data_IF_091907822013
#
_entry.id   IF_091907822013
#
_cell.length_a   1.000
_cell.length_b   1.000
_cell.length_c   1.000
_cell.angle_alpha   90.00
_cell.angle_beta   90.00
_cell.angle_gamma   90.00
#
_symmetry.space_group_name_H-M   'P 1'
#
loop_
_entity.id
_entity.type
_entity.pdbx_description
1 polymer ?
#
# COMPACT_ATOMS: atom_id res chain seq x y z
N UNK A 1 -0.07 15.64 15.49
CA UNK A 1 -1.30 15.05 15.70
C UNK A 1 -1.73 14.49 13.93
N UNK A 2 -1.28 13.09 13.91
CA UNK A 2 -1.44 13.05 12.54
C UNK A 2 -3.38 12.21 12.88
N UNK A 3 -4.16 12.63 12.10
CA UNK A 3 -5.45 12.94 12.00
C UNK A 3 -6.01 11.85 11.16
N UNK A 4 -4.98 10.83 10.57
CA UNK A 4 -5.23 10.02 9.08
C UNK A 4 -4.62 8.52 9.05
N UNK A 5 -5.44 7.56 9.32
CA UNK A 5 -5.10 6.35 8.76
C UNK A 5 -4.74 5.75 7.40
N UNK A 6 -3.96 5.27 6.82
CA UNK A 6 -3.84 4.65 5.54
C UNK A 6 -3.61 3.30 5.79
N UNK A 7 -4.99 3.16 4.82
CA UNK A 7 -5.14 1.74 4.42
C UNK A 7 -4.92 1.36 3.53
N UNK A 8 -4.10 0.23 2.92
CA UNK A 8 -3.30 -0.65 1.69
C UNK A 8 -4.94 -0.89 0.98
N UNK A 9 -4.96 0.22 -0.11
CA UNK A 9 -6.31 -0.90 -0.50
C UNK A 9 -5.80 -1.80 -1.74
N UNK A 10 -4.35 -1.36 -2.53
CA UNK A 10 -3.88 -1.66 -3.48
C UNK A 10 -2.20 -1.59 -3.72
N UNK A 11 -1.65 -2.72 -4.10
CA UNK A 11 0.07 -2.64 -3.97
C UNK A 11 0.13 -3.55 -5.47
N UNK A 12 0.82 -2.66 -6.75
CA UNK A 12 1.01 -3.40 -7.85
C UNK A 12 2.86 -3.51 -8.16
N UNK A 13 2.92 -5.25 -8.24
CA UNK A 13 4.46 -5.39 -8.89
C UNK A 13 3.70 -5.96 -10.27
N UNK A 14 4.60 -5.23 -11.15
CA UNK A 14 3.86 -5.18 -12.74
C UNK A 14 4.44 -6.45 -13.67
N UNK A 15 4.91 -7.51 -13.35
CA UNK A 15 5.23 -8.66 -13.55
C UNK A 15 4.08 -9.70 -14.16
N UNK A 16 4.14 -9.94 -15.00
CA UNK A 16 3.01 -10.80 -15.84
C UNK A 16 3.32 -12.32 -15.42
N UNK A 17 1.41 -12.77 -15.37
CA UNK A 17 0.88 -13.84 -15.34
C UNK A 17 0.63 -14.78 -14.12
N UNK A 18 -0.30 -15.04 -13.73
CA UNK A 18 -1.51 -15.31 -12.74
C UNK A 18 -1.82 -14.37 -11.17
N UNK A 19 -2.89 -14.25 -11.24
CA UNK A 19 -3.62 -13.05 -10.55
C UNK A 19 -2.99 -13.78 -8.98
N UNK A 20 -2.20 -13.67 -8.30
CA UNK A 20 -1.69 -14.15 -7.22
C UNK A 20 -1.33 -12.43 -6.64
N UNK A 21 -1.49 -12.46 -4.99
CA UNK A 21 -0.84 -11.78 -3.92
C UNK A 21 0.61 -12.49 -4.08
N UNK A 22 1.51 -11.46 -3.96
CA UNK A 22 2.98 -12.33 -3.78
C UNK A 22 3.65 -11.21 -2.65
N UNK A 23 3.99 -12.21 -1.61
CA UNK A 23 5.14 -11.23 -0.45
C UNK A 23 6.70 -11.41 -1.14
N UNK A 24 7.57 -10.60 -0.84
CA UNK A 24 8.72 -10.30 -1.53
C UNK A 24 9.48 -10.57 -0.21
N UNK A 25 10.62 -11.12 -0.03
CA UNK A 25 11.59 -11.30 1.17
C UNK A 25 12.53 -10.24 1.53
N UNK A 26 12.45 -9.49 0.27
CA UNK A 26 13.56 -7.99 0.18
C UNK A 26 12.56 -6.72 0.64
N UNK A 27 11.27 -7.04 1.09
CA UNK A 27 10.38 -6.24 1.22
C UNK A 27 10.68 -5.54 2.82
N UNK A 28 11.01 -4.94 3.34
CA UNK A 28 11.10 -4.47 4.82
C UNK A 28 9.65 -3.89 5.48
N UNK A 29 8.70 -3.51 5.06
CA UNK A 29 7.55 -3.94 5.05
C UNK A 29 6.65 -5.05 4.93
N UNK A 30 7.11 -5.82 4.36
CA UNK A 30 6.34 -6.76 4.22
C UNK A 30 4.78 -7.01 3.80
N UNK A 31 4.40 -5.95 2.26
CA UNK A 31 3.83 -5.49 1.62
C UNK A 31 3.22 -6.41 1.09
N UNK A 32 2.40 -7.01 0.66
CA UNK A 32 1.49 -7.69 -0.42
C UNK A 32 1.28 -7.17 -1.26
N UNK A 33 2.01 -7.87 -2.51
CA UNK A 33 1.87 -7.02 -3.98
C UNK A 33 1.02 -7.93 -5.15
N UNK A 34 0.39 -7.56 -5.87
CA UNK A 34 -0.55 -7.95 -6.43
C UNK A 34 -0.40 -7.90 -8.00
N UNK A 35 -0.56 -8.98 -8.90
CA UNK A 35 -0.13 -9.32 -10.42
C UNK A 35 -1.54 -9.07 -11.10
N UNK A 36 -2.25 -7.72 -11.16
CA UNK A 36 -3.38 -7.88 -12.04
C UNK A 36 -3.63 -5.93 -12.36
N UNK A 37 -2.82 -6.03 -12.88
CA UNK A 37 -3.22 -4.73 -14.15
C UNK A 37 -3.44 -5.49 -15.16
N UNK A 38 -4.57 -5.16 -15.74
CA UNK A 38 -5.37 -5.47 -17.38
C UNK A 38 -4.30 -5.22 -18.17
N UNK A 39 -3.95 -6.19 -18.95
CA UNK A 39 -3.12 -5.53 -20.44
C UNK A 39 -3.97 -4.94 -21.64
N UNK A 40 -3.64 -3.72 -21.31
CA UNK A 40 -3.99 -3.54 -22.08
C UNK A 40 -3.35 -3.67 -23.57
N UNK A 41 -3.66 -3.83 -24.60
CA UNK A 41 -2.07 -3.65 -25.83
C UNK A 41 -1.62 -3.06 -26.10
N UNK A 42 -1.63 -1.81 -25.31
CA UNK A 42 -0.51 -0.37 -25.17
C UNK A 42 0.73 -0.77 -24.56
N UNK A 43 0.50 -1.86 -23.99
CA UNK A 43 2.01 -2.12 -22.30
C UNK A 43 3.03 -3.12 -23.08
N UNK A 44 3.84 -3.37 -22.36
CA UNK A 44 5.02 -4.18 -23.00
C UNK A 44 5.28 -4.29 -21.40
N UNK A 45 6.07 -5.59 -21.08
CA UNK A 45 6.94 -5.48 -19.63
C UNK A 45 8.11 -5.36 -19.88
N UNK A 46 8.93 -4.60 -19.01
CA UNK A 46 10.51 -4.71 -19.04
C UNK A 46 11.10 -4.86 -17.79
N UNK A 47 12.53 -5.59 -17.54
CA UNK A 47 13.36 -6.02 -16.65
C UNK A 47 14.74 -5.50 -16.93
N UNK A 48 14.97 -5.56 -15.42
CA UNK A 48 16.84 -5.56 -15.57
C UNK A 48 17.38 -7.04 -15.89
N UNK A 49 18.42 -7.19 -16.46
CA UNK A 49 19.05 -8.27 -16.14
C UNK A 49 20.67 -8.19 -15.22
N UNK A 50 20.41 -7.39 -14.77
CA UNK A 50 21.25 -6.90 -13.62
C UNK A 50 20.54 -6.96 -12.17
N UNK A 51 21.54 -7.22 -11.36
CA UNK A 51 20.94 -7.12 -9.53
C UNK A 51 20.11 -5.84 -8.92
N UNK A 52 19.32 -5.88 -8.56
CA UNK A 52 18.95 -4.82 -8.55
C UNK A 52 18.98 -3.68 -7.29
N UNK A 53 20.45 -3.79 -7.37
CA UNK A 53 21.51 -2.43 -6.49
C UNK A 53 20.93 -0.89 -6.96
N UNK A 54 19.53 -0.62 -6.72
CA UNK A 54 18.71 0.65 -6.91
C UNK A 54 19.31 1.27 -5.54
N UNK A 55 20.07 2.48 -5.80
CA UNK A 55 20.73 3.51 -5.16
C UNK A 55 18.93 3.78 -4.33
N UNK A 56 18.95 3.42 -2.88
CA UNK A 56 17.74 4.33 -2.21
C UNK A 56 17.73 5.84 -2.22
N UNK A 57 16.70 5.87 -2.65
CA UNK A 57 16.21 7.49 -3.86
C UNK A 57 15.12 8.32 -2.39
N UNK A 58 13.97 7.24 -1.75
CA UNK A 58 13.24 8.01 -0.87
C UNK A 58 13.16 6.49 0.07
N UNK A 59 12.46 7.14 1.09
CA UNK A 59 11.57 6.42 2.44
C UNK A 59 10.49 5.50 1.92
N UNK A 60 10.52 4.92 2.66
CA UNK A 60 9.30 3.60 2.21
C UNK A 60 9.51 2.96 0.34
N UNK A 61 10.52 3.21 0.08
CA UNK A 61 10.41 2.26 -1.69
C UNK A 61 9.67 1.13 -1.18
N UNK A 62 9.63 0.61 -2.53
CA UNK A 62 8.89 -1.03 -2.51
C UNK A 62 10.47 -1.66 -2.96
N UNK A 63 10.34 -3.10 -2.65
CA UNK A 63 10.99 -4.09 -3.04
C UNK A 63 11.94 -4.17 -4.06
N UNK A 64 12.76 -4.27 -3.59
CA UNK A 64 14.49 -3.94 -4.98
C UNK A 64 13.20 -4.99 -6.20
N UNK A 65 13.19 -6.13 -5.82
CA UNK A 65 12.27 -7.17 -6.78
C UNK A 65 10.73 -6.57 -7.35
N UNK A 66 10.21 -5.50 -6.97
CA UNK A 66 9.39 -4.84 -7.60
C UNK A 66 9.82 -3.74 -8.73
N UNK A 67 10.72 -3.16 -8.33
CA UNK A 67 11.50 -1.82 -8.55
C UNK A 67 11.97 -2.44 -9.83
N UNK A 68 12.66 -3.51 -9.93
CA UNK A 68 13.50 -4.20 -11.42
C UNK A 68 12.72 -4.52 -12.27
N UNK A 69 11.84 -4.30 -12.41
CA UNK A 69 10.49 -4.79 -13.58
C UNK A 69 9.27 -3.13 -13.28
N UNK A 70 9.35 -3.22 -14.52
CA UNK A 70 8.00 -1.81 -15.13
C UNK A 70 7.37 -2.65 -16.33
N UNK A 71 6.00 -1.72 -16.06
CA UNK A 71 5.35 -1.80 -17.25
C UNK A 71 5.69 -0.61 -18.42
N UNK A 72 5.93 -0.78 -19.14
CA UNK A 72 6.09 0.16 -20.73
C UNK A 72 4.73 0.39 -21.83
N UNK A 73 5.01 1.76 -21.97
CA UNK A 73 3.90 2.16 -22.65
C UNK A 73 5.04 1.50 -24.33
N UNK A 74 3.71 1.17 -25.48
CA UNK A 74 3.82 1.40 -26.36
C UNK A 74 4.24 2.31 -27.30
N UNK A 75 3.06 3.29 -26.89
CA UNK A 75 3.18 4.87 -27.46
C UNK A 75 3.54 5.70 -26.95
N UNK A 76 3.68 6.58 -26.60
CA UNK A 76 3.78 8.02 -26.31
C UNK A 76 3.22 7.82 -24.25
N UNK A 77 1.80 7.85 -24.26
CA UNK A 77 1.36 6.89 -23.17
C UNK A 77 0.79 6.14 -22.65
N UNK A 78 0.34 5.74 -21.35
CA UNK A 78 -0.60 5.09 -20.86
C UNK A 78 -1.02 5.34 -19.95
N UNK A 79 -2.42 4.81 -19.37
CA UNK A 79 -3.69 5.09 -19.12
C UNK A 79 -4.15 3.90 -18.12
N UNK A 80 -4.72 4.32 -16.82
CA UNK A 80 -5.21 3.36 -15.53
C UNK A 80 -6.41 3.72 -14.82
N UNK A 81 -7.53 3.26 -15.10
CA UNK A 81 -8.62 3.73 -14.50
C UNK A 81 -8.81 2.59 -13.50
N UNK A 82 -9.14 2.62 -12.08
CA UNK A 82 -9.02 2.29 -10.66
C UNK A 82 -10.66 2.53 -10.05
N UNK A 83 -11.45 2.37 -11.36
CA UNK A 83 -12.79 2.10 -11.18
C UNK A 83 -13.79 0.88 -10.20
N UNK A 84 -12.78 -0.48 -10.40
CA UNK A 84 -13.06 -1.25 -10.10
C UNK A 84 -12.83 -1.29 -8.68
N UNK A 85 -11.86 -0.68 -8.02
CA UNK A 85 -11.25 -1.03 -6.89
C UNK A 85 -11.78 0.23 -5.86
N UNK A 86 -11.97 2.03 -6.64
CA UNK A 86 -12.00 2.99 -5.83
C UNK A 86 -13.06 3.23 -5.62
N UNK A 87 -13.96 4.65 -4.73
CA UNK A 87 -15.27 4.60 -4.71
C UNK A 87 -15.30 6.22 -4.68
N UNK A 88 -16.41 6.44 -5.57
CA UNK A 88 -16.53 7.97 -5.26
C UNK A 88 -16.20 8.68 -4.09
N UNK A 89 -16.88 8.22 -3.06
CA UNK A 89 -16.92 8.90 -2.12
C UNK A 89 -15.67 9.29 -0.71
N UNK A 90 -15.13 8.28 -0.93
CA UNK A 90 -13.64 8.15 -0.48
C UNK A 90 -12.66 8.83 -0.83
N UNK A 91 -11.45 9.53 0.15
CA UNK A 91 -10.21 9.78 -0.35
C UNK A 91 -9.05 9.08 -0.41
N UNK A 92 -7.99 9.10 -1.63
CA UNK A 92 -7.28 8.36 -1.62
C UNK A 92 -5.37 8.56 -1.57
N UNK A 93 -4.33 8.11 -1.33
CA UNK A 93 -3.07 8.63 -1.38
C UNK A 93 -3.08 7.81 -2.46
N UNK A 94 -2.20 8.48 -3.91
CA UNK A 94 -1.69 7.48 -4.63
C UNK A 94 -0.32 7.56 -4.68
N UNK A 95 0.68 6.54 -5.05
CA UNK A 95 1.71 6.68 -5.27
C UNK A 95 2.30 5.45 -6.51
N UNK A 96 3.14 6.66 -7.64
CA UNK A 96 3.83 6.09 -8.53
C UNK A 96 4.77 5.90 -8.40
N UNK A 97 5.79 4.52 -8.40
CA UNK A 97 6.95 4.34 -8.32
C UNK A 97 7.85 4.29 -9.69
N UNK A 98 9.04 5.13 -9.63
CA UNK A 98 9.49 4.36 -10.76
C UNK A 98 11.47 4.40 -10.42
N UNK A 99 11.95 3.88 -11.54
CA UNK A 99 13.48 3.00 -11.52
C UNK A 99 13.66 3.26 -12.97
N UNK A 100 14.53 3.91 -13.30
CA UNK A 100 15.49 3.78 -14.94
C UNK A 100 16.23 2.23 -14.97
N UNK A 101 15.42 1.34 -15.73
CA UNK A 101 16.04 0.22 -16.10
C UNK A 101 16.78 0.21 -17.59
N UNK A 102 16.76 1.35 -18.13
CA UNK A 102 17.30 1.23 -19.53
C UNK A 102 18.90 2.09 -19.45
N UNK A 103 19.33 1.27 -19.89
CA UNK A 103 20.91 2.10 -19.89
C UNK A 103 21.56 2.72 -20.68
N UNK A 104 22.36 3.99 -20.63
CA UNK A 104 23.14 5.03 -21.30
C UNK A 104 23.60 4.01 -22.68
N UNK A 105 23.28 4.40 -23.89
CA UNK A 105 23.17 5.91 -23.96
C UNK A 105 21.73 5.75 -24.91
N UNK A 106 20.92 5.13 -24.80
CA UNK A 106 19.61 4.36 -25.49
C UNK A 106 18.40 5.68 -24.99
N UNK A 107 18.35 6.61 -24.33
CA UNK A 107 17.68 7.37 -24.17
C UNK A 107 17.63 7.99 -23.08
N UNK A 108 16.86 9.18 -22.53
CA UNK A 108 16.76 9.34 -21.25
C UNK A 108 14.65 9.48 -21.28
N UNK A 109 13.93 9.07 -20.28
CA UNK A 109 12.58 9.26 -20.42
C UNK A 109 12.03 10.93 -19.79
N UNK A 110 11.27 11.90 -20.52
CA UNK A 110 10.44 12.51 -20.42
C UNK A 110 9.25 12.60 -20.15
N UNK A 111 8.78 13.09 -19.24
CA UNK A 111 6.81 12.55 -18.86
C UNK A 111 6.62 13.56 -18.07
N UNK A 112 5.09 13.25 -18.26
CA UNK A 112 4.35 13.96 -17.03
C UNK A 112 3.62 12.99 -16.48
N UNK A 113 2.84 12.98 -14.99
CA UNK A 113 1.85 12.45 -14.49
C UNK A 113 0.64 13.40 -14.30
N UNK A 114 -0.32 12.46 -14.47
CA UNK A 114 -1.90 13.09 -14.48
C UNK A 114 -2.75 11.92 -13.52
N UNK A 115 -2.85 12.69 -12.54
CA UNK A 115 -3.73 11.92 -11.21
C UNK A 115 -4.93 12.39 -11.35
N UNK A 116 -6.36 12.02 -11.70
CA UNK A 116 -7.50 12.80 -11.56
C UNK A 116 -7.44 14.32 -11.69
N UNK A 117 -7.25 14.85 -13.32
CA UNK A 117 -6.91 16.04 -13.77
C UNK A 117 -6.03 17.01 -13.44
N UNK A 118 -5.36 16.11 -12.21
CA UNK A 118 -4.18 17.22 -11.89
C UNK A 118 -2.69 17.15 -12.77
N UNK A 119 -2.48 17.48 -13.22
CA UNK A 119 -1.09 17.71 -14.17
C UNK A 119 0.04 18.15 -12.78
N UNK A 120 1.24 17.14 -13.28
CA UNK A 120 2.01 17.15 -12.92
C UNK A 120 3.56 16.64 -13.36
N UNK A 121 4.52 17.40 -13.32
CA UNK A 121 5.97 17.46 -14.12
C UNK A 121 5.69 18.72 -15.07
N UNK A 122 7.22 18.70 -15.87
CA UNK A 122 7.40 17.21 -16.29
C UNK A 122 8.56 16.82 -15.54
N UNK A 123 8.82 15.50 -15.54
CA UNK A 123 9.92 14.53 -14.78
C UNK A 123 10.96 13.82 -15.53
N UNK A 124 11.94 14.31 -15.08
CA UNK A 124 13.21 13.59 -15.82
C UNK A 124 13.19 12.31 -14.96
N UNK A 125 13.34 10.95 -15.82
CA UNK A 125 13.83 9.72 -15.19
C UNK A 125 14.83 10.02 -14.18
N UNK A 126 15.02 9.16 -13.54
CA UNK A 126 16.21 8.91 -12.70
C UNK A 126 17.04 8.64 -13.62
N UNK A 127 18.75 8.82 -12.97
CA UNK A 127 20.01 7.66 -13.69
C UNK A 127 19.38 6.25 -13.98
N UNK A 128 20.76 5.96 -14.58
CA UNK A 128 20.05 4.09 -14.54
C UNK A 128 20.37 3.63 -13.15
N UNK A 129 19.42 2.88 -13.36
CA UNK A 129 18.83 2.53 -11.39
C UNK A 129 19.13 3.09 -10.22
N UNK A 130 18.46 4.55 -11.03
CA UNK A 130 18.37 5.26 -9.52
C UNK A 130 16.42 5.38 -9.85
N UNK A 131 15.83 5.80 -8.54
CA UNK A 131 14.72 5.36 -8.52
C UNK A 131 13.99 6.67 -8.04
N UNK A 132 12.54 7.25 -8.47
CA UNK A 132 11.72 8.56 -8.03
C UNK A 132 10.29 8.06 -7.63
N UNK A 133 9.72 8.62 -6.79
CA UNK A 133 8.19 8.59 -6.97
C UNK A 133 7.18 9.82 -7.04
N UNK A 134 6.11 9.20 -7.69
CA UNK A 134 5.16 10.57 -7.69
C UNK A 134 3.78 10.39 -6.70
N UNK A 135 3.54 11.45 -6.32
CA UNK A 135 2.32 11.17 -5.25
C UNK A 135 1.19 11.84 -5.66
N UNK A 136 0.15 11.92 -4.96
CA UNK A 136 -1.06 12.57 -4.92
C UNK A 136 -2.31 12.62 -4.33
N UNK A 137 -3.11 13.24 -3.58
CA UNK A 137 -4.26 13.07 -2.81
C UNK A 137 -5.32 13.27 -3.75
N UNK A 138 -6.41 12.60 -3.69
CA UNK A 138 -7.30 12.57 -5.14
C UNK A 138 -8.67 11.99 -4.40
N UNK A 139 -10.13 12.13 -4.39
CA UNK A 139 -11.24 11.98 -4.19
C UNK A 139 -12.16 11.20 -5.22
N UNK A 140 -12.91 10.19 -5.03
CA UNK A 140 -13.66 9.29 -5.68
C UNK A 140 -12.97 8.72 -7.00
N UNK A 141 -12.81 7.80 -7.87
CA UNK A 141 -12.31 7.50 -8.90
C UNK A 141 -11.39 8.13 -9.39
N UNK A 142 -9.96 6.55 -8.93
CA UNK A 142 -8.79 6.90 -9.39
C UNK A 142 -8.63 7.04 -10.97
N UNK A 143 -8.08 7.68 -11.45
CA UNK A 143 -7.79 7.96 -13.12
C UNK A 143 -6.27 8.64 -13.02
N UNK A 144 -5.89 7.72 -13.82
CA UNK A 144 -3.67 7.93 -13.83
C UNK A 144 -3.72 7.71 -15.01
N UNK A 145 -3.07 8.93 -15.85
CA UNK A 145 -1.96 8.96 -17.07
C UNK A 145 -0.51 9.35 -16.87
N UNK A 146 -0.01 8.85 -17.86
CA UNK A 146 1.39 8.92 -17.60
C UNK A 146 2.18 9.02 -19.42
N UNK A 147 2.14 10.47 -19.69
CA UNK A 147 2.43 11.02 -20.90
C UNK A 147 3.92 10.90 -21.30
N UNK A 148 4.30 10.31 -22.33
CA UNK A 148 5.66 11.41 -22.92
C UNK A 148 6.11 12.50 -23.26
N UNK A 149 6.64 13.34 -22.68
CA UNK A 149 6.92 14.65 -23.48
C UNK A 149 7.82 14.66 -25.17
N UNK A 150 7.45 15.87 -25.60
CA UNK A 150 8.39 16.14 -26.64
C UNK A 150 9.79 15.59 -26.82
N UNK A 151 10.20 16.00 -25.71
CA UNK A 151 11.78 15.55 -25.66
C UNK A 151 11.75 14.06 -25.47
N UNK A 152 11.25 13.54 -24.73
CA UNK A 152 11.54 12.23 -24.14
C UNK A 152 12.17 11.30 -25.83
N UNK A 153 12.63 10.47 -25.14
CA UNK A 153 13.44 9.62 -26.30
C UNK A 153 12.69 8.08 -26.27
N UNK A 154 11.91 7.71 -25.03
CA UNK A 154 11.78 6.73 -24.25
C UNK A 154 10.60 6.57 -24.04
N UNK A 155 9.62 5.59 -24.18
CA UNK A 155 8.26 5.70 -23.62
C UNK A 155 8.37 5.26 -22.10
N UNK A 156 7.10 5.73 -21.66
CA UNK A 156 6.80 6.25 -20.43
C UNK A 156 7.01 4.86 -19.34
N UNK A 157 7.17 4.46 -18.45
CA UNK A 157 7.40 3.38 -17.58
C UNK A 157 6.18 3.74 -16.00
N UNK A 158 6.48 2.58 -15.90
CA UNK A 158 5.72 2.45 -13.80
C UNK A 158 6.22 1.26 -13.38
N UNK A 159 7.13 0.92 -12.66
CA UNK A 159 7.52 0.06 -11.73
C UNK A 159 6.58 -0.72 -10.43
N UNK A 160 5.75 0.42 -9.51
CA UNK A 160 5.10 -0.09 -8.72
C UNK A 160 3.42 0.71 -8.69
N UNK A 161 2.61 0.99 -8.14
CA UNK A 161 1.63 1.89 -7.91
C UNK A 161 1.48 1.31 -6.49
N UNK A 162 0.99 2.27 -5.95
CA UNK A 162 0.42 2.00 -4.21
C UNK A 162 -0.73 3.21 -4.19
N UNK A 163 -1.86 2.43 -3.71
CA UNK A 163 -3.56 3.51 -3.46
C UNK A 163 -3.68 3.13 -2.26
N UNK A 164 -4.09 4.10 -1.16
CA UNK A 164 -4.04 3.94 -0.13
C UNK A 164 -5.20 4.75 0.21
N UNK A 165 -6.64 4.00 0.73
CA UNK A 165 -8.08 4.39 0.94
C UNK A 165 -7.45 5.62 2.44
N UNK A 166 -7.70 6.89 2.33
CA UNK A 166 -7.48 7.43 3.27
C UNK A 166 -7.97 7.59 4.23
N UNK A 167 -8.34 7.65 5.86
CA UNK A 167 -9.45 7.05 6.76
C UNK A 167 -9.29 8.24 7.66
N UNK A 168 -10.17 9.22 7.55
CA UNK A 168 -10.31 9.96 8.68
C UNK A 168 -10.25 9.53 10.33
N UNK A 169 -9.29 9.80 11.18
CA UNK A 169 -9.54 9.56 12.31
C UNK A 169 -10.49 10.65 13.15
N UNK A 170 -11.48 10.25 13.26
CA UNK A 170 -12.67 10.50 14.06
C UNK A 170 -12.60 10.94 16.13
N UNK A 171 -11.89 9.85 16.05
CA UNK A 171 -11.15 9.52 17.80
C UNK A 171 -10.07 9.76 17.88
N UNK A 172 -9.55 9.97 18.81
CA UNK A 172 -8.51 9.44 19.77
C UNK A 172 -7.81 7.90 19.49
N UNK A 173 -6.97 7.65 19.43
CA UNK A 173 -6.36 6.32 19.63
C UNK A 173 -7.16 5.63 20.50
N UNK A 174 -7.00 3.90 20.09
CA UNK A 174 -7.85 3.10 21.51
C UNK A 174 -6.87 3.31 22.66
N UNK A 175 -7.08 3.04 23.76
CA UNK A 175 -6.69 3.18 25.18
C UNK A 175 -5.41 2.30 25.10
N UNK A 176 -4.41 2.76 25.78
CA UNK A 176 -2.99 2.46 25.10
C UNK A 176 -2.82 1.23 26.36
N UNK A 177 -3.29 1.28 27.52
CA UNK A 177 -3.28 -0.20 28.16
C UNK A 177 -3.80 -1.33 27.34
N UNK A 178 -5.03 -1.00 26.75
CA UNK A 178 -5.48 -1.65 25.90
C UNK A 178 -5.58 -2.43 24.93
N UNK A 179 -4.63 -1.84 24.09
CA UNK A 179 -4.02 -2.19 22.95
C UNK A 179 -2.65 -2.95 23.39
N UNK A 180 -1.90 -2.18 24.49
CA UNK A 180 -0.79 -3.44 24.46
C UNK A 180 -1.05 -4.57 25.58
N UNK A 181 -1.98 -4.90 26.10
CA UNK A 181 -2.76 -5.97 26.74
C UNK A 181 -3.47 -7.23 25.07
N UNK A 182 -4.20 -6.39 24.17
CA UNK A 182 -4.20 -7.01 23.15
C UNK A 182 -2.87 -7.71 22.17
N UNK A 183 -2.13 -6.53 22.23
CA UNK A 183 -0.94 -7.19 21.55
C UNK A 183 0.09 -8.15 21.76
N UNK A 184 -0.35 -8.24 23.86
CA UNK A 184 0.55 -9.28 24.28
C UNK A 184 -0.51 -10.92 24.36
N UNK A 185 -1.58 -10.52 24.03
CA UNK A 185 -3.19 -11.55 23.71
C UNK A 185 -2.78 -12.64 22.56
N UNK A 186 -2.47 -11.41 21.61
CA UNK A 186 -2.32 -12.26 20.13
C UNK A 186 -0.95 -12.48 19.89
N UNK A 187 0.19 -12.17 20.90
CA UNK A 187 1.57 -12.90 20.16
C UNK A 187 1.67 -14.43 21.58
N UNK A 188 0.70 -14.22 22.60
CA UNK A 188 0.93 -15.50 23.38
C UNK A 188 0.37 -16.86 22.52
N UNK A 189 -0.88 -16.23 22.84
CA UNK A 189 -1.68 -17.52 21.26
C UNK A 189 -1.68 -17.29 19.90
N UNK A 190 -0.88 -16.20 19.82
CA UNK A 190 0.34 -17.12 17.89
C UNK A 190 -1.37 -16.51 17.45
N UNK A 191 -2.42 -15.61 17.95
CA UNK A 191 -2.94 -15.28 16.63
C UNK A 191 -2.68 -14.49 15.72
N UNK A 192 -2.96 -15.45 14.09
CA UNK A 192 -2.59 -14.49 13.04
C UNK A 192 -3.46 -14.14 12.33
N UNK A 193 -4.44 -13.25 12.48
CA UNK A 193 -5.78 -12.86 11.66
C UNK A 193 -5.34 -11.27 10.45
N UNK A 194 -5.92 -11.22 9.52
CA UNK A 194 -5.96 -10.60 8.92
C UNK A 194 -6.28 -9.07 9.63
N UNK A 195 -7.32 -9.09 10.06
CA UNK A 195 -8.12 -7.49 10.51
C UNK A 195 -6.94 -7.25 12.22
N UNK A 196 -6.52 -7.97 12.70
CA UNK A 196 -5.73 -7.62 13.87
C UNK A 196 -4.51 -7.00 13.41
N UNK A 197 -4.50 -6.07 12.92
CA UNK A 197 -3.23 -5.24 12.36
C UNK A 197 -3.07 -3.53 12.91
N UNK A 198 -2.56 -2.69 13.23
CA UNK A 198 -2.77 -1.70 13.88
C UNK A 198 -3.70 -1.30 15.11
N UNK A 199 -4.38 -0.30 15.07
CA UNK A 199 -5.65 -0.26 16.53
C UNK A 199 -6.38 -0.83 16.27
N UNK A 200 -6.74 -1.37 17.59
CA UNK A 200 -7.98 -2.65 17.63
C UNK A 200 -9.32 -1.80 17.69
N UNK A 201 -9.64 -0.43 17.30
CA UNK A 201 -11.05 -0.45 17.53
C UNK A 201 -11.05 1.13 16.52
N UNK A 202 -10.11 2.01 15.85
CA UNK A 202 -10.17 2.85 15.23
C UNK A 202 -9.10 2.82 13.93
N UNK A 203 -9.88 3.37 12.76
CA UNK A 203 -11.13 3.59 12.58
C UNK A 203 -12.20 2.30 13.10
N UNK A 204 -13.31 2.43 13.44
CA UNK A 204 -14.47 2.30 13.77
C UNK A 204 -15.05 0.97 12.75
N UNK A 205 -14.50 1.50 11.40
CA UNK A 205 -15.23 0.58 10.41
C UNK A 205 -14.29 -0.66 9.80
N UNK A 206 -13.26 -0.28 10.62
CA UNK A 206 -11.97 -1.03 10.38
C UNK A 206 -11.18 -1.56 11.73
N UNK A 207 -12.24 -1.73 12.51
CA UNK A 207 -12.05 -2.16 13.96
C UNK A 207 -11.37 -3.92 13.56
N UNK A 208 -10.78 -4.57 14.80
CA UNK A 208 -9.91 -5.86 15.05
C UNK A 208 -11.35 -6.27 14.58
N UNK A 209 -11.56 -7.67 14.16
CA UNK A 209 -12.64 -8.55 14.10
C UNK A 209 -12.47 -9.25 15.27
N UNK A 210 -14.00 -9.49 15.80
CA UNK A 210 -14.22 -10.25 17.22
C UNK A 210 -13.93 -8.86 18.50
N UNK A 211 -13.45 -8.21 18.05
CA UNK A 211 -13.04 -7.16 19.10
C UNK A 211 -14.18 -6.68 19.20
N UNK A 212 -14.96 -6.01 20.65
CA UNK A 212 -16.08 -5.07 20.56
C UNK A 212 -15.25 -3.90 21.34
N UNK A 213 -15.76 -2.59 21.14
CA UNK A 213 -14.71 -1.13 21.32
C UNK A 213 -15.91 -0.11 22.19
N UNK A 214 -15.98 0.47 23.08
CA UNK A 214 -16.80 1.63 23.60
C UNK A 214 -16.70 2.82 22.53
N UNK A 215 -17.90 3.42 22.22
CA UNK A 215 -18.21 4.28 21.40
C UNK A 215 -17.33 5.58 21.95
N UNK A 216 -16.53 5.64 22.90
CA UNK A 216 -16.37 6.87 23.88
C UNK A 216 -15.08 7.27 22.93
N UNK A 217 -14.67 8.68 23.06
CA UNK A 217 -13.22 9.38 22.98
C UNK A 217 -12.35 8.36 23.55
N UNK A 218 -10.85 7.99 22.65
CA UNK A 218 -9.96 6.54 23.00
C UNK A 218 -11.00 5.30 23.92
N UNK A 219 -11.45 4.48 22.70
CA UNK A 219 -12.20 3.44 23.05
C UNK A 219 -11.36 2.52 23.85
N UNK A 220 -12.10 1.93 24.46
CA UNK A 220 -12.02 0.59 25.54
C UNK A 220 -11.84 -0.68 25.17
N UNK A 221 -11.92 -1.83 25.00
CA UNK A 221 -11.74 -2.98 24.46
C UNK A 221 -13.24 -3.64 25.58
N UNK A 222 -14.42 -4.05 25.22
CA UNK A 222 -15.30 -4.03 26.27
C UNK A 222 -16.05 -5.65 26.04
N UNK A 223 -14.96 -6.06 24.41
CA UNK A 223 -15.86 -7.56 24.28
C UNK A 223 -14.70 -8.31 23.30
N UNK A 224 -14.44 -9.68 23.62
CA UNK A 224 -13.14 -9.82 22.86
C UNK A 224 -13.51 -11.74 22.78
N UNK A 225 -13.62 -12.01 21.31
CA UNK A 225 -14.14 -13.29 21.18
C UNK A 225 -13.23 -14.30 20.65
N UNK A 226 -12.74 -15.12 21.57
CA UNK A 226 -11.61 -16.22 21.11
C UNK A 226 -12.24 -17.54 20.64
N UNK A 227 -13.12 -17.66 20.98
CA UNK A 227 -14.25 -18.90 20.34
C UNK A 227 -13.81 -19.63 18.85
N UNK A 228 -13.26 -21.08 19.16
CA UNK A 228 -13.36 -21.91 18.28
C UNK A 228 -11.88 -21.52 17.43
N UNK A 229 -10.86 -20.82 18.03
CA UNK A 229 -9.50 -20.98 17.95
C UNK A 229 -8.55 -22.47 18.61
N UNK A 230 -9.18 -22.65 19.08
CA UNK A 230 -8.23 -24.36 19.75
C UNK A 230 -6.98 -23.70 20.77
N UNK A 231 -7.53 -22.71 21.59
CA UNK A 231 -6.27 -21.99 21.99
C UNK A 231 -5.79 -23.10 23.52
N UNK A 232 -4.42 -23.23 23.17
CA UNK A 232 -3.99 -23.79 24.13
C UNK A 232 -2.88 -23.26 25.61
N UNK A 233 -2.61 -23.95 26.71
CA UNK A 233 -1.98 -23.27 27.17
C UNK A 233 -2.20 -22.33 28.46
N UNK A 234 -1.81 -21.47 29.64
CA UNK A 234 -2.56 -21.24 29.98
C UNK A 234 -3.21 -19.50 29.61
N UNK A 235 -4.41 -19.11 31.15
CA UNK A 235 -5.30 -17.70 30.54
C UNK A 235 -3.97 -16.99 31.09
N UNK A 236 -3.89 -15.98 29.85
CA UNK A 236 -2.86 -15.15 30.24
C UNK A 236 -3.11 -13.80 31.24
N UNK A 237 -2.18 -12.94 32.11
CA UNK A 237 -2.46 -12.28 32.74
C UNK A 237 -2.94 -10.98 32.02
N UNK A 238 -2.39 -10.79 30.86
CA UNK A 238 -2.89 -9.58 29.98
C UNK A 238 -4.37 -9.63 29.92
N UNK A 239 -5.16 -10.52 30.00
CA UNK A 239 -6.43 -9.96 30.16
C UNK A 239 -6.96 -9.44 31.04
N UNK A 240 -6.13 -9.53 32.22
CA UNK A 240 -6.77 -8.69 33.32
C UNK A 240 -6.45 -7.06 33.28
N UNK A 241 -5.71 -6.65 32.32
CA UNK A 241 -5.09 -5.79 32.22
C UNK A 241 -6.65 -5.15 31.12
N UNK A 242 -7.42 -5.43 30.07
CA UNK A 242 -8.08 -4.95 29.84
C UNK A 242 -9.84 -4.88 30.71
N UNK A 243 -9.34 -3.70 31.70
CA UNK A 243 -10.18 -3.56 32.83
C UNK A 243 -11.88 -3.52 32.51
N UNK A 244 -11.97 -2.42 30.95
CA UNK A 244 -13.55 -2.40 30.72
C UNK A 244 -14.22 -3.56 29.84
N UNK A 245 -13.38 -5.10 29.59
CA UNK A 245 -13.99 -6.33 29.30
C UNK A 245 -15.14 -6.40 29.78
N UNK A 246 -16.25 -6.80 29.35
CA UNK A 246 -17.48 -7.37 29.58
C UNK A 246 -17.42 -9.16 28.83
N UNK A 247 -17.23 -9.34 28.15
CA UNK A 247 -17.45 -10.49 27.21
C UNK A 247 -16.21 -10.89 27.01
N UNK A 248 -16.01 -12.16 26.82
CA UNK A 248 -14.71 -13.17 26.89
C UNK A 248 -15.33 -14.25 25.57
#
# INVERSE_FOLDING_TARGET
>A
MFNVSYHIVWLRDVRLYVSRSIRYQDDIYDRIWEHSLPLSPEISTINSSRSANFSSGYSEQPAATVLNTAVQARGTDMKYNLEKITNPTSEFSVYLHFAELVQPPQGRRHFTVTINDIIQGPFNSPGYMGTMYVNGSVRGIVQISIEATNDSRLPPILNGLEVFVVVPLLKSPSNSEDVNAMMEIKRTYGISEDSWQGDPCVPANLSWSRVGCSSNDSPRIISLNLSSRGLTGDITASLSNLKSLRVL
#
